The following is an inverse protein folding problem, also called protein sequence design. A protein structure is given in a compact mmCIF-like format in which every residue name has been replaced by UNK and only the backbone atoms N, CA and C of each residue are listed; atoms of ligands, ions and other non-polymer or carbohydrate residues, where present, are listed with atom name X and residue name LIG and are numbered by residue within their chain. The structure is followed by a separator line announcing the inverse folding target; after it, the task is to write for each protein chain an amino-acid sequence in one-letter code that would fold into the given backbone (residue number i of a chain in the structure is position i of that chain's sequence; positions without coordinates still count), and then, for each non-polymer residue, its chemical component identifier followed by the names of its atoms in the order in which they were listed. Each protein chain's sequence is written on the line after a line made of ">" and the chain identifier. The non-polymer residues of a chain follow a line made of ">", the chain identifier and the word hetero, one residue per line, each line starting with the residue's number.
data_IF_121748118285
#
_entry.id   IF_121748118285
#
_cell.length_a   1.000
_cell.length_b   1.000
_cell.length_c   1.000
_cell.angle_alpha   90.00
_cell.angle_beta   90.00
_cell.angle_gamma   90.00
#
_symmetry.space_group_name_H-M   'P 1'
#
loop_
_entity.id
_entity.type
_entity.pdbx_description
1 polymer ?
#
# COMPACT_ATOMS: atom_id res chain seq x y z
N UNK A 1 -8.11 40.89 -80.38
CA UNK A 1 -9.09 41.58 -80.00
C UNK A 1 -10.08 40.82 -79.24
N UNK A 2 -11.37 42.15 -78.51
CA UNK A 2 -10.41 42.85 -77.54
C UNK A 2 -10.28 42.03 -76.17
N UNK A 3 -10.52 42.08 -74.80
CA UNK A 3 -10.53 43.46 -73.94
C UNK A 3 -9.89 42.78 -72.59
N UNK A 4 -9.34 44.11 -72.04
CA UNK A 4 -9.05 44.16 -70.56
C UNK A 4 -10.12 44.58 -69.80
N UNK A 5 -10.26 44.02 -68.38
CA UNK A 5 -10.63 45.03 -67.46
C UNK A 5 -9.56 44.44 -65.94
N UNK A 6 -9.36 45.13 -65.32
CA UNK A 6 -8.51 44.75 -63.65
C UNK A 6 -9.13 45.46 -63.05
N UNK A 7 -9.00 45.21 -61.79
CA UNK A 7 -9.65 45.43 -60.14
C UNK A 7 -10.30 44.22 -59.45
N UNK A 8 -10.09 43.80 -57.86
CA UNK A 8 -9.48 44.36 -56.96
C UNK A 8 -8.42 43.89 -56.22
N UNK A 9 -7.92 44.41 -55.20
CA UNK A 9 -7.23 44.00 -53.71
C UNK A 9 -8.58 43.44 -53.14
N UNK A 10 -7.71 42.36 -52.23
CA UNK A 10 -8.51 41.91 -51.41
C UNK A 10 -7.09 41.50 -50.49
N UNK A 11 -7.15 41.95 -48.75
CA UNK A 11 -6.31 41.79 -48.11
C UNK A 11 -6.18 40.45 -47.36
N UNK A 12 -4.95 39.85 -46.93
CA UNK A 12 -5.27 38.86 -46.88
C UNK A 12 -5.50 38.39 -44.81
N UNK A 13 -6.79 38.28 -44.62
CA UNK A 13 -6.65 37.93 -43.06
C UNK A 13 -6.31 36.66 -42.52
N UNK A 14 -5.23 36.41 -41.27
CA UNK A 14 -5.50 35.53 -40.98
C UNK A 14 -6.14 35.22 -40.56
N UNK A 15 -7.06 33.61 -39.95
CA UNK A 15 -8.05 33.59 -39.34
C UNK A 15 -7.30 33.62 -37.94
N UNK A 16 -7.44 33.95 -36.43
CA UNK A 16 -7.15 33.83 -35.27
C UNK A 16 -7.43 32.77 -34.42
N UNK A 17 -6.93 31.90 -34.67
CA UNK A 17 -7.91 30.19 -33.91
C UNK A 17 -7.56 30.31 -32.37
N UNK A 18 -8.79 30.60 -31.62
CA UNK A 18 -8.55 30.33 -30.38
C UNK A 18 -7.96 29.57 -29.70
N UNK A 19 -7.44 29.20 -28.64
CA UNK A 19 -7.02 28.03 -28.25
C UNK A 19 -8.27 27.25 -27.49
N UNK A 20 -8.28 26.12 -28.00
CA UNK A 20 -8.90 25.24 -27.13
C UNK A 20 -8.87 25.26 -26.05
N UNK A 21 -10.09 25.38 -24.60
CA UNK A 21 -10.17 25.38 -23.60
C UNK A 21 -9.44 24.07 -23.27
N UNK A 22 -8.80 23.76 -22.43
CA UNK A 22 -8.05 22.53 -22.20
C UNK A 22 -8.94 21.97 -20.50
N UNK A 23 -9.69 20.93 -21.48
CA UNK A 23 -10.60 19.92 -20.56
C UNK A 23 -9.76 19.00 -19.97
N UNK A 24 -9.19 19.61 -18.46
CA UNK A 24 -8.79 18.75 -17.45
C UNK A 24 -9.27 17.99 -16.92
N UNK A 25 -10.26 17.10 -17.43
CA UNK A 25 -10.62 15.83 -16.53
C UNK A 25 -9.19 15.34 -16.21
N UNK A 26 -8.59 15.21 -15.02
CA UNK A 26 -7.80 15.05 -14.05
C UNK A 26 -8.35 13.06 -14.07
N UNK A 27 -8.31 12.47 -15.21
CA UNK A 27 -8.09 11.00 -14.92
C UNK A 27 -7.72 10.76 -13.30
N UNK A 28 -8.29 9.95 -12.71
CA UNK A 28 -7.65 9.30 -11.67
C UNK A 28 -6.36 8.83 -11.62
N UNK A 29 -5.59 9.68 -11.42
CA UNK A 29 -3.93 8.87 -11.17
C UNK A 29 -4.59 7.67 -10.46
N UNK A 30 -4.43 6.69 -11.11
CA UNK A 30 -4.26 5.14 -10.01
C UNK A 30 -3.07 5.29 -9.18
N UNK A 31 -3.47 6.28 -7.81
CA UNK A 31 -2.41 5.87 -6.81
C UNK A 31 -1.77 4.37 -6.67
N UNK A 32 -0.77 4.72 -7.02
CA UNK A 32 0.14 3.61 -6.94
C UNK A 32 -0.05 2.38 -5.62
N UNK A 33 -0.60 1.54 -6.26
CA UNK A 33 -0.89 0.22 -5.06
C UNK A 33 -0.30 0.44 -3.93
N UNK A 34 -0.15 0.61 -2.72
CA UNK A 34 0.82 0.31 -1.94
C UNK A 34 1.43 -1.08 -1.62
N UNK A 35 2.89 -0.99 -1.91
CA UNK A 35 4.14 -1.93 -1.70
C UNK A 35 4.17 -2.33 -0.79
N UNK A 36 3.37 -3.34 -0.62
CA UNK A 36 3.45 -4.72 0.79
C UNK A 36 4.69 -5.38 0.98
N UNK A 37 5.65 -5.37 1.24
CA UNK A 37 6.39 -6.56 1.55
C UNK A 37 6.51 -6.87 2.98
N UNK A 38 6.54 -8.21 2.94
CA UNK A 38 6.75 -9.07 4.06
C UNK A 38 8.14 -9.49 4.93
N UNK A 39 8.49 -9.53 5.24
CA UNK A 39 9.57 -9.14 6.83
C UNK A 39 9.42 -10.45 7.97
N UNK A 40 10.28 -11.58 7.86
CA UNK A 40 10.58 -12.20 9.25
C UNK A 40 11.69 -12.04 9.80
N UNK A 41 11.84 -11.62 11.09
CA UNK A 41 13.08 -11.68 12.03
C UNK A 41 13.77 -13.22 11.76
N UNK A 42 13.31 -14.10 12.28
CA UNK A 42 14.07 -15.40 12.58
C UNK A 42 14.60 -14.96 14.15
N UNK A 43 15.91 -15.31 14.00
CA UNK A 43 17.01 -14.89 15.01
C UNK A 43 17.81 -14.09 14.50
N UNK A 44 17.43 -13.11 13.67
CA UNK A 44 18.83 -11.98 13.28
C UNK A 44 18.95 -11.14 13.77
N UNK A 45 19.78 -10.03 14.27
CA UNK A 45 20.46 -8.89 14.88
C UNK A 45 19.12 -7.77 14.60
N UNK A 46 19.12 -7.14 15.34
CA UNK A 46 18.51 -5.60 14.91
C UNK A 46 18.86 -4.52 14.18
N UNK A 47 20.12 -4.87 13.87
CA UNK A 47 21.03 -4.44 12.82
C UNK A 47 20.94 -4.90 11.70
N UNK A 48 21.22 -6.07 11.14
CA UNK A 48 20.64 -6.73 10.34
C UNK A 48 18.79 -6.83 9.47
N UNK A 49 18.18 -6.47 10.47
CA UNK A 49 16.52 -6.46 10.46
C UNK A 49 16.66 -4.83 9.81
N UNK A 50 17.05 -3.86 10.26
CA UNK A 50 17.27 -2.40 10.08
C UNK A 50 17.60 -2.33 8.77
N UNK A 51 18.90 -2.84 8.30
CA UNK A 51 19.55 -2.76 7.10
C UNK A 51 18.61 -3.57 6.05
N UNK A 52 17.84 -4.62 6.37
CA UNK A 52 17.55 -5.19 5.24
C UNK A 52 15.98 -4.29 4.86
N UNK A 53 15.70 -3.76 5.82
CA UNK A 53 14.20 -2.40 5.76
C UNK A 53 14.64 -1.53 4.72
N UNK A 54 16.08 -1.01 5.46
CA UNK A 54 16.37 0.97 4.47
C UNK A 54 16.74 0.08 3.19
N UNK A 55 17.71 -1.25 2.47
CA UNK A 55 17.80 -1.67 1.29
C UNK A 55 16.74 -1.69 0.72
N UNK A 56 16.00 -2.01 1.22
CA UNK A 56 14.39 -2.04 0.37
C UNK A 56 13.68 -0.92 0.18
N UNK A 57 14.28 0.39 1.05
CA UNK A 57 13.59 1.78 0.90
C UNK A 57 12.22 1.46 1.96
N UNK A 58 11.90 0.65 2.92
CA UNK A 58 10.35 0.30 3.28
C UNK A 58 10.42 1.84 4.71
N UNK A 59 9.70 2.37 4.47
CA UNK A 59 9.42 3.61 5.33
C UNK A 59 8.53 3.02 6.90
N UNK A 60 7.94 2.07 6.75
CA UNK A 60 6.95 2.03 7.31
C UNK A 60 6.89 0.26 8.17
N UNK A 61 6.97 -0.17 9.39
CA UNK A 61 7.05 -1.09 9.75
C UNK A 61 5.26 -1.87 9.86
N UNK A 62 4.98 -3.08 9.66
CA UNK A 62 3.32 -3.00 10.19
C UNK A 62 3.34 -4.24 11.50
N UNK A 63 3.18 -4.43 12.02
CA UNK A 63 3.50 -5.48 13.12
C UNK A 63 2.00 -6.15 13.58
N UNK A 64 1.82 -6.93 12.77
CA UNK A 64 0.44 -7.69 12.65
C UNK A 64 0.35 -8.87 13.71
N UNK A 65 1.42 -9.16 14.70
CA UNK A 65 1.56 -9.70 15.46
C UNK A 65 0.12 -9.87 16.58
N UNK A 66 -0.29 -10.70 16.87
CA UNK A 66 -1.83 -10.63 18.14
C UNK A 66 -0.71 -10.21 19.19
N UNK A 67 0.30 -10.97 19.71
CA UNK A 67 0.92 -10.68 20.88
C UNK A 67 2.60 -10.40 20.17
N UNK A 68 3.28 -9.11 20.27
CA UNK A 68 4.38 -8.70 19.61
C UNK A 68 5.43 -8.78 21.26
N UNK A 69 5.40 -9.67 21.08
CA UNK A 69 6.44 -9.95 22.60
C UNK A 69 7.49 -11.31 22.47
N UNK A 70 8.47 -11.03 22.71
CA UNK A 70 9.40 -12.51 22.80
C UNK A 70 10.50 -12.16 24.44
N UNK A 71 10.39 -13.48 24.61
CA UNK A 71 11.63 -13.57 26.01
C UNK A 71 12.98 -13.29 24.87
N UNK A 72 12.91 -14.34 23.62
CA UNK A 72 14.23 -14.92 23.23
C UNK A 72 14.71 -13.47 22.80
N UNK A 73 13.96 -13.20 21.69
CA UNK A 73 14.28 -11.72 20.34
C UNK A 73 13.57 -10.61 21.58
N UNK A 74 13.97 -10.07 22.45
CA UNK A 74 13.41 -8.96 23.22
C UNK A 74 13.80 -7.51 22.52
N UNK A 75 14.44 -7.51 21.72
CA UNK A 75 14.52 -6.29 20.85
C UNK A 75 13.51 -6.15 19.28
N UNK A 76 12.77 -7.34 19.23
CA UNK A 76 11.71 -7.01 18.20
C UNK A 76 10.54 -7.23 19.29
N UNK A 77 10.40 -6.31 20.61
CA UNK A 77 9.26 -6.55 21.12
C UNK A 77 8.15 -5.15 21.02
N UNK A 78 7.02 -4.96 21.03
CA UNK A 78 6.46 -3.83 20.97
C UNK A 78 6.44 -2.28 21.58
N UNK A 79 7.43 -2.95 22.70
CA UNK A 79 7.74 -2.07 23.71
C UNK A 79 9.71 -1.23 23.32
N UNK A 80 10.31 -1.77 22.33
CA UNK A 80 11.18 -1.72 21.66
C UNK A 80 11.74 -1.25 20.43
N UNK A 81 11.22 -2.10 19.58
CA UNK A 81 11.50 -1.82 18.26
C UNK A 81 10.93 -0.77 17.74
N UNK A 82 9.93 0.32 18.20
CA UNK A 82 9.54 1.40 17.31
C UNK A 82 10.37 2.39 17.83
N UNK A 83 11.05 2.49 19.14
CA UNK A 83 12.62 3.47 19.52
C UNK A 83 13.49 3.41 18.47
N UNK A 84 13.85 1.98 18.17
CA UNK A 84 14.98 1.48 17.07
C UNK A 84 14.87 1.99 15.70
N UNK A 85 13.56 1.78 15.83
CA UNK A 85 12.81 2.09 13.72
C UNK A 85 12.88 3.86 13.65
N UNK A 86 12.59 4.03 14.38
CA UNK A 86 12.32 5.66 14.85
C UNK A 86 13.68 6.91 14.35
N UNK A 87 15.19 5.34 15.17
CA UNK A 87 16.24 6.47 14.70
C UNK A 87 16.59 6.35 13.45
N UNK A 88 15.74 5.52 12.87
CA UNK A 88 16.60 5.56 11.37
C UNK A 88 15.70 6.16 10.62
N UNK A 89 14.58 6.83 10.86
CA UNK A 89 13.50 7.37 10.11
C UNK A 89 11.80 6.57 9.93
N UNK A 90 12.07 5.40 10.12
CA UNK A 90 11.27 4.35 9.83
C UNK A 90 10.03 4.31 10.83
N UNK A 91 8.62 4.32 10.59
CA UNK A 91 7.39 4.64 11.02
C UNK A 91 7.50 2.96 11.90
N UNK A 92 6.38 2.95 12.65
CA UNK A 92 5.79 1.38 13.08
C UNK A 92 4.62 1.38 13.63
N UNK A 93 4.31 1.17 13.09
CA UNK A 93 2.25 0.53 13.46
C UNK A 93 1.96 -0.90 14.25
N UNK A 94 1.12 -1.06 15.37
CA UNK A 94 0.85 -2.58 15.56
C UNK A 94 -0.85 -2.46 15.39
N UNK A 95 -0.68 -3.27 14.56
CA UNK A 95 -2.30 -3.95 13.53
C UNK A 95 -2.75 -5.29 13.91
N UNK A 96 -2.80 -5.60 14.98
CA UNK A 96 -3.01 -7.08 15.68
C UNK A 96 -4.12 -7.95 14.39
N UNK A 97 -5.54 -7.24 13.95
CA UNK A 97 -6.53 -7.91 13.17
C UNK A 97 -5.91 -8.43 12.37
N UNK A 98 -4.69 -8.11 11.14
CA UNK A 98 -4.11 -8.63 10.49
C UNK A 98 -3.75 -10.33 10.92
N UNK A 99 -3.94 -10.22 12.23
CA UNK A 99 -2.28 -11.43 13.04
C UNK A 99 -3.52 -12.61 13.37
N UNK A 100 -2.49 -13.64 13.50
CA UNK A 100 -2.76 -14.79 13.95
C UNK A 100 -3.77 -15.21 15.21
N UNK A 101 -3.53 -16.48 15.51
CA UNK A 101 -4.22 -17.30 16.70
C UNK A 101 -5.52 -16.50 16.80
N UNK A 102 -6.58 -17.40 15.61
CA UNK A 102 -7.97 -17.39 15.61
C UNK A 102 -8.35 -18.67 16.04
N UNK A 103 -9.20 -18.88 16.54
CA UNK A 103 -10.11 -19.75 16.48
C UNK A 103 -10.96 -20.29 15.62
N UNK A 104 -10.52 -22.13 14.69
CA UNK A 104 -11.54 -22.64 14.23
C UNK A 104 -12.84 -22.44 14.21
N UNK A 105 -13.75 -22.24 13.54
CA UNK A 105 -15.27 -22.32 13.35
C UNK A 105 -15.56 -23.64 13.36
N UNK A 106 -16.59 -24.85 14.43
CA UNK A 106 -16.96 -25.72 14.57
C UNK A 106 -17.54 -26.47 12.92
N UNK A 107 -18.00 -25.26 12.26
CA UNK A 107 -18.51 -25.38 10.54
C UNK A 107 -17.78 -24.93 9.59
N UNK A 108 -16.51 -24.64 9.57
CA UNK A 108 -15.50 -24.19 8.82
C UNK A 108 -15.38 -24.73 7.34
N UNK A 109 -15.91 -23.89 6.45
CA UNK A 109 -15.61 -24.35 5.24
C UNK A 109 -14.31 -24.71 4.68
N UNK A 110 -13.52 -24.36 5.59
CA UNK A 110 -11.72 -24.15 5.19
C UNK A 110 -11.29 -25.40 5.44
N UNK A 111 -11.68 -26.75 5.40
CA UNK A 111 -11.50 -28.02 5.30
C UNK A 111 -9.91 -28.51 4.87
N UNK A 112 -9.91 -28.37 4.23
CA UNK A 112 -7.77 -28.27 3.60
C UNK A 112 -7.12 -28.23 4.68
N UNK A 113 -7.27 -27.20 5.65
CA UNK A 113 -5.86 -26.83 6.53
C UNK A 113 -6.10 -27.79 7.96
N UNK A 114 -5.53 -28.52 7.45
CA UNK A 114 -5.11 -29.41 8.87
C UNK A 114 -4.83 -29.02 10.19
N UNK A 115 -4.17 -28.24 9.95
CA UNK A 115 -4.01 -27.30 11.42
C UNK A 115 -5.12 -26.34 11.61
N UNK A 116 -5.22 -26.36 12.88
CA UNK A 116 -7.31 -25.76 13.57
C UNK A 116 -6.97 -24.33 13.44
N UNK A 117 -5.14 -23.92 13.85
CA UNK A 117 -5.13 -22.43 13.90
C UNK A 117 -4.97 -21.98 12.91
N UNK A 118 -4.36 -22.46 11.27
CA UNK A 118 -4.51 -22.19 10.20
C UNK A 118 -6.23 -21.71 9.74
N UNK A 119 -6.52 -23.08 10.08
CA UNK A 119 -8.21 -23.61 9.53
C UNK A 119 -9.04 -22.07 10.06
N UNK A 120 -8.91 -21.70 11.43
CA UNK A 120 -9.38 -20.09 12.31
C UNK A 120 -9.11 -19.00 11.37
N UNK A 121 -7.47 -19.18 11.17
CA UNK A 121 -7.12 -18.27 10.08
C UNK A 121 -7.98 -17.79 8.75
N UNK A 122 -8.23 -18.83 8.32
CA UNK A 122 -8.83 -18.73 7.02
C UNK A 122 -10.31 -18.61 7.39
N UNK A 123 -11.00 -19.21 8.37
CA UNK A 123 -12.31 -18.47 8.51
C UNK A 123 -12.35 -17.12 8.74
N UNK A 124 -11.41 -16.82 9.71
CA UNK A 124 -11.44 -15.29 10.15
C UNK A 124 -11.22 -14.02 9.09
N UNK A 125 -10.21 -14.67 8.07
CA UNK A 125 -10.26 -14.10 6.75
C UNK A 125 -11.66 -13.78 6.22
N UNK A 126 -12.71 -14.40 6.45
CA UNK A 126 -13.78 -14.27 5.50
C UNK A 126 -14.69 -13.02 6.26
N UNK A 127 -14.65 -12.74 6.94
CA UNK A 127 -14.97 -11.83 8.00
C UNK A 127 -14.69 -10.09 7.90
N UNK A 128 -16.01 -9.59 8.15
CA UNK A 128 -16.29 -8.31 8.06
C UNK A 128 -14.99 -7.34 8.49
N UNK A 129 -14.52 -8.16 9.72
CA UNK A 129 -13.17 -7.66 10.74
C UNK A 129 -12.16 -7.61 9.97
N UNK A 130 -11.85 -8.75 9.36
CA UNK A 130 -10.80 -8.68 8.34
C UNK A 130 -10.72 -7.80 7.40
N UNK A 131 -11.48 -7.95 7.08
CA UNK A 131 -11.57 -6.79 5.75
C UNK A 131 -11.39 -5.18 6.55
N UNK A 132 -12.22 -4.68 7.37
CA UNK A 132 -11.93 -3.53 8.01
C UNK A 132 -10.72 -3.10 8.32
N UNK A 133 -9.72 -4.36 8.89
CA UNK A 133 -8.52 -3.73 9.14
C UNK A 133 -7.90 -4.21 8.21
N UNK A 134 -7.88 -4.61 6.89
CA UNK A 134 -7.48 -4.71 5.81
C UNK A 134 -7.67 -3.42 5.22
N UNK A 135 -8.79 -2.68 5.25
CA UNK A 135 -8.86 -0.97 4.52
C UNK A 135 -8.32 -0.40 5.64
N UNK A 136 -8.12 -0.61 6.79
CA UNK A 136 -7.04 0.12 7.51
C UNK A 136 -5.89 0.38 7.16
N UNK A 137 -4.92 -1.14 6.78
CA UNK A 137 -3.90 -1.06 6.41
C UNK A 137 -3.96 -0.26 4.68
N UNK A 138 -4.67 -0.59 3.74
CA UNK A 138 -5.08 0.26 2.51
C UNK A 138 -4.33 2.08 2.77
N UNK A 139 -4.87 2.52 3.99
CA UNK A 139 -4.82 3.61 4.09
C UNK A 139 -3.67 4.50 4.63
N UNK A 140 -2.39 3.86 5.14
CA UNK A 140 -1.63 3.88 5.70
C UNK A 140 0.16 4.25 5.21
#
# INVERSE_FOLDING_TARGET
>A
MPRIQQAHQAGTTRPTVKPAESLEGSAPRLEAAPVVLTIGHSTRSLEEFVSLLTIHSVTRVIDVRTVPRSRHNPQFNKTSLPKSLEKVGIGYVHLPGLGGLRRALPDSINLGWRNASFRGYADYMQTQDFESNLQELIRL
#
